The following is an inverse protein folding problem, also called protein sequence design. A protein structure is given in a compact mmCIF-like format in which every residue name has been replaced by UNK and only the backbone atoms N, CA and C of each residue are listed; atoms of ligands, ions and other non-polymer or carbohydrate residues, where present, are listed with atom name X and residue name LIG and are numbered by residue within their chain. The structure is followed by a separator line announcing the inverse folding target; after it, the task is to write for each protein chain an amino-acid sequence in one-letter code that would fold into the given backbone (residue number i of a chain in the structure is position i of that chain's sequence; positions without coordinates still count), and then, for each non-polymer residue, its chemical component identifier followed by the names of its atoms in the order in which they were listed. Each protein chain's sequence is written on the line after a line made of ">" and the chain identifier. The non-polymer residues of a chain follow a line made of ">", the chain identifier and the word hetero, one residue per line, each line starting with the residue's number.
data_IF_337937650036
#
_entry.id   IF_337937650036
#
_cell.length_a   1.000
_cell.length_b   1.000
_cell.length_c   1.000
_cell.angle_alpha   90.00
_cell.angle_beta   90.00
_cell.angle_gamma   90.00
#
_symmetry.space_group_name_H-M   'P 1'
#
loop_
_entity.id
_entity.type
_entity.pdbx_description
1 polymer ?
#
# COMPACT_ATOMS: atom_id res chain seq x y z
N UNK A 1 35.54 -16.41 -11.40
CA UNK A 1 34.53 -15.34 -10.43
C UNK A 1 34.24 -14.11 -11.38
N UNK A 2 33.54 -13.66 -12.44
CA UNK A 2 33.69 -12.33 -12.89
C UNK A 2 32.79 -11.51 -11.39
N UNK A 3 33.78 -10.47 -10.65
CA UNK A 3 33.31 -9.82 -9.75
C UNK A 3 31.84 -9.09 -10.45
N UNK A 4 31.13 -8.77 -9.86
CA UNK A 4 30.27 -8.29 -10.18
C UNK A 4 30.42 -6.26 -10.02
N UNK A 5 30.10 -5.64 -11.30
CA UNK A 5 30.57 -4.23 -11.26
C UNK A 5 30.00 -3.50 -10.22
N UNK A 6 31.20 -2.40 -9.88
CA UNK A 6 31.11 -1.56 -8.86
C UNK A 6 29.77 -0.57 -8.83
N UNK A 7 29.56 0.13 -10.37
CA UNK A 7 28.57 0.70 -10.98
C UNK A 7 28.32 0.32 -11.80
N UNK A 8 27.63 0.61 -12.87
CA UNK A 8 27.41 1.09 -14.89
C UNK A 8 27.50 2.96 -14.56
N UNK A 9 28.78 2.88 -15.32
CA UNK A 9 28.74 4.63 -16.27
C UNK A 9 28.34 4.61 -17.47
N UNK A 10 27.71 5.78 -18.04
CA UNK A 10 27.67 6.06 -19.17
C UNK A 10 28.58 7.24 -19.52
N UNK A 11 29.23 7.25 -20.17
CA UNK A 11 29.99 8.38 -20.77
C UNK A 11 29.82 9.37 -21.97
N UNK A 12 29.24 10.25 -21.82
CA UNK A 12 28.74 11.24 -23.50
C UNK A 12 29.61 12.45 -23.75
N UNK A 13 30.10 12.07 -24.39
CA UNK A 13 31.11 13.54 -25.04
C UNK A 13 31.08 13.28 -26.73
N UNK A 14 31.32 14.23 -27.34
CA UNK A 14 31.61 14.31 -28.86
C UNK A 14 33.28 13.50 -29.28
N UNK A 15 33.51 13.65 -28.75
CA UNK A 15 35.43 13.53 -29.05
C UNK A 15 35.40 11.92 -28.21
N UNK A 16 36.20 11.19 -29.96
CA UNK A 16 36.22 10.05 -29.50
C UNK A 16 37.38 9.15 -28.57
N UNK A 17 38.28 10.63 -28.37
CA UNK A 17 39.32 10.47 -28.08
C UNK A 17 39.24 10.20 -26.56
N UNK A 18 38.30 11.73 -26.06
CA UNK A 18 37.67 11.04 -24.11
C UNK A 18 36.90 9.74 -24.50
N UNK A 19 36.45 9.05 -24.99
CA UNK A 19 35.35 8.20 -24.73
C UNK A 19 36.20 7.43 -24.65
N UNK A 20 36.89 6.91 -25.38
CA UNK A 20 37.65 5.64 -25.71
C UNK A 20 38.76 5.64 -24.43
N UNK A 21 39.15 6.73 -23.82
CA UNK A 21 40.15 6.81 -22.54
C UNK A 21 39.29 6.66 -21.25
N UNK A 22 38.80 7.25 -21.54
CA UNK A 22 37.41 7.27 -20.02
C UNK A 22 37.12 5.81 -19.65
N UNK A 23 36.67 5.09 -20.92
CA UNK A 23 36.42 3.92 -20.88
C UNK A 23 37.41 3.30 -20.51
N UNK A 24 38.45 3.34 -20.83
CA UNK A 24 38.86 1.73 -20.98
C UNK A 24 39.72 2.35 -19.38
N UNK A 25 39.84 3.21 -18.34
CA UNK A 25 40.37 3.62 -17.81
C UNK A 25 39.12 3.16 -16.81
N UNK A 26 37.84 3.40 -16.70
CA UNK A 26 37.08 2.95 -15.78
C UNK A 26 36.59 1.49 -15.76
N UNK A 27 37.06 1.01 -16.79
CA UNK A 27 37.15 -0.45 -16.93
C UNK A 27 37.51 -0.84 -15.89
N UNK A 28 39.40 -0.52 -16.28
CA UNK A 28 40.15 -1.37 -15.24
C UNK A 28 39.76 -0.83 -14.06
N UNK A 29 39.28 -0.30 -13.56
CA UNK A 29 39.13 0.03 -12.00
C UNK A 29 37.56 -0.23 -11.84
N UNK A 30 36.92 -1.58 -12.58
CA UNK A 30 35.74 -2.29 -12.33
C UNK A 30 34.42 -2.10 -12.36
N UNK A 31 34.32 -0.63 -12.85
CA UNK A 31 33.15 -0.50 -13.72
C UNK A 31 32.35 -1.00 -15.18
N UNK A 32 31.33 -1.01 -14.79
CA UNK A 32 30.46 -1.41 -16.14
C UNK A 32 30.35 0.35 -17.09
N UNK A 33 31.10 0.19 -18.05
CA UNK A 33 31.21 1.25 -18.70
C UNK A 33 30.43 1.15 -20.21
N UNK A 34 29.86 2.06 -20.58
CA UNK A 34 29.56 2.29 -21.82
C UNK A 34 29.48 3.92 -22.59
N UNK A 35 29.34 4.38 -23.54
CA UNK A 35 29.78 5.07 -24.19
C UNK A 35 28.66 5.59 -25.45
N UNK A 36 28.27 6.85 -25.07
CA UNK A 36 27.39 7.69 -26.48
C UNK A 36 28.21 8.76 -27.01
N UNK A 37 27.72 9.20 -28.13
CA UNK A 37 28.42 10.62 -28.76
C UNK A 37 27.53 11.28 -29.22
N UNK A 38 26.29 11.34 -28.79
CA UNK A 38 25.29 12.46 -28.61
C UNK A 38 24.24 12.18 -27.85
N UNK A 39 24.07 13.21 -27.15
CA UNK A 39 22.51 13.29 -26.61
C UNK A 39 21.28 12.55 -26.98
N UNK A 40 21.52 12.34 -28.47
CA UNK A 40 20.10 11.21 -29.02
C UNK A 40 20.16 9.79 -28.76
N UNK A 41 21.93 9.81 -28.70
CA UNK A 41 22.65 8.33 -28.58
C UNK A 41 22.00 7.89 -26.62
N UNK A 42 22.48 9.00 -25.89
CA UNK A 42 22.13 8.86 -24.78
C UNK A 42 21.30 8.51 -24.50
N UNK A 43 19.94 9.29 -25.04
CA UNK A 43 18.31 8.96 -24.57
C UNK A 43 18.14 7.45 -25.72
N UNK A 44 18.62 6.66 -26.22
CA UNK A 44 17.95 5.57 -26.76
C UNK A 44 18.91 4.66 -25.68
N UNK A 45 19.93 4.88 -25.40
CA UNK A 45 20.74 3.54 -24.29
C UNK A 45 20.04 3.52 -23.05
N UNK A 46 19.07 4.84 -22.57
CA UNK A 46 18.44 5.01 -21.23
C UNK A 46 17.08 4.24 -21.32
N UNK A 47 16.46 3.64 -22.70
CA UNK A 47 15.36 2.83 -22.68
C UNK A 47 15.43 1.65 -22.12
N UNK A 48 17.16 1.15 -22.95
CA UNK A 48 17.21 -0.47 -22.34
C UNK A 48 17.89 -0.70 -21.12
N UNK A 49 18.65 0.19 -20.76
CA UNK A 49 19.48 -0.01 -19.36
C UNK A 49 19.63 1.05 -18.64
N UNK A 50 19.27 0.58 -17.26
CA UNK A 50 19.71 1.56 -16.33
C UNK A 50 21.23 1.72 -15.90
N UNK A 51 21.61 2.84 -15.66
CA UNK A 51 22.82 3.75 -15.38
C UNK A 51 22.92 4.45 -13.74
N UNK A 52 24.04 4.18 -13.34
CA UNK A 52 24.05 5.31 -12.26
C UNK A 52 24.77 6.17 -12.10
N UNK A 53 25.59 6.90 -13.08
CA UNK A 53 26.56 7.57 -12.81
C UNK A 53 26.72 8.13 -14.55
N UNK A 54 26.37 9.26 -14.75
CA UNK A 54 26.23 9.53 -15.98
C UNK A 54 27.22 10.78 -16.01
N UNK A 55 28.56 10.83 -16.92
CA UNK A 55 29.66 11.55 -17.13
C UNK A 55 29.26 12.59 -18.96
N UNK A 56 29.00 13.78 -18.29
CA UNK A 56 28.18 14.41 -20.21
C UNK A 56 29.23 15.62 -20.07
N UNK A 57 29.12 15.58 -21.09
CA UNK A 57 29.48 17.37 -21.75
C UNK A 57 28.30 18.08 -21.81
N UNK A 58 29.10 19.72 -21.46
CA UNK A 58 27.94 20.43 -22.06
C UNK A 58 27.68 20.40 -23.87
N UNK A 59 28.96 20.64 -24.21
CA UNK A 59 29.30 21.28 -25.99
C UNK A 59 29.10 20.05 -26.54
N UNK A 60 27.93 19.59 -27.13
CA UNK A 60 27.59 18.57 -28.13
C UNK A 60 26.68 18.84 -28.95
N UNK A 61 27.26 18.83 -30.45
CA UNK A 61 26.54 18.59 -31.91
C UNK A 61 25.01 18.30 -31.25
N UNK A 62 24.42 18.97 -31.24
CA UNK A 62 22.58 18.81 -31.65
C UNK A 62 21.87 19.62 -29.86
N UNK A 63 22.30 18.17 -29.25
CA UNK A 63 21.49 18.30 -28.21
C UNK A 63 22.52 19.12 -26.85
N UNK A 64 22.47 20.28 -25.95
CA UNK A 64 23.04 20.54 -24.97
C UNK A 64 22.96 19.69 -24.06
N UNK A 65 23.90 19.57 -23.02
CA UNK A 65 24.33 19.17 -21.81
C UNK A 65 23.54 19.29 -20.67
N UNK A 66 23.78 20.28 -20.71
CA UNK A 66 22.48 20.60 -19.58
C UNK A 66 20.73 20.38 -19.91
N UNK A 67 20.07 20.63 -21.09
CA UNK A 67 19.33 19.91 -21.20
C UNK A 67 19.28 18.20 -21.42
N UNK A 68 20.25 17.85 -21.73
CA UNK A 68 20.53 16.17 -21.75
C UNK A 68 20.31 15.85 -19.91
N UNK A 69 21.20 16.74 -19.19
CA UNK A 69 21.12 16.41 -18.02
C UNK A 69 19.36 16.42 -16.97
N UNK A 70 18.48 17.37 -17.50
CA UNK A 70 17.07 17.59 -17.39
C UNK A 70 16.68 16.15 -17.71
N UNK A 71 16.51 16.30 -19.05
CA UNK A 71 16.03 14.67 -19.07
C UNK A 71 16.25 13.05 -19.02
N UNK A 72 17.23 13.21 -17.99
CA UNK A 72 18.26 12.18 -17.62
C UNK A 72 17.21 11.97 -15.99
N UNK A 73 17.29 13.29 -15.53
CA UNK A 73 17.33 13.63 -14.29
C UNK A 73 15.42 12.94 -14.03
N UNK A 74 14.42 13.85 -15.26
CA UNK A 74 12.90 13.25 -15.48
C UNK A 74 12.80 11.68 -15.49
N UNK A 75 13.70 10.89 -15.99
CA UNK A 75 13.99 9.25 -16.74
C UNK A 75 14.53 8.83 -15.01
N UNK A 76 15.12 9.08 -14.44
CA UNK A 76 16.27 8.21 -13.81
C UNK A 76 16.51 9.59 -12.38
N UNK A 77 15.47 10.21 -11.46
CA UNK A 77 15.77 10.83 -10.72
C UNK A 77 17.36 10.43 -9.39
N UNK A 78 17.51 9.34 -9.87
CA UNK A 78 18.07 9.19 -8.47
C UNK A 78 20.21 8.39 -9.00
N UNK A 79 19.87 9.22 -10.41
CA UNK A 79 20.88 8.94 -11.19
C UNK A 79 22.39 10.20 -10.47
N UNK A 80 23.49 9.34 -10.53
CA UNK A 80 24.51 10.94 -10.40
C UNK A 80 24.55 11.44 -11.73
N UNK A 81 24.86 12.37 -11.72
CA UNK A 81 25.50 13.33 -13.01
C UNK A 81 26.98 14.29 -13.26
N UNK A 82 27.52 13.81 -13.38
CA UNK A 82 29.31 14.73 -13.44
C UNK A 82 28.94 15.67 -15.19
N UNK A 83 29.37 16.96 -14.83
CA UNK A 83 29.00 17.14 -15.62
C UNK A 83 30.67 17.71 -16.10
N UNK A 84 31.06 17.53 -16.94
CA UNK A 84 32.73 17.31 -18.21
C UNK A 84 32.79 18.14 -18.82
N UNK A 85 33.12 19.73 -18.54
CA UNK A 85 33.30 20.91 -19.89
C UNK A 85 34.81 21.28 -19.84
N UNK A 86 35.07 21.99 -21.23
CA UNK A 86 36.24 22.59 -21.31
C UNK A 86 35.62 24.57 -21.52
N UNK A 87 34.79 24.64 -21.61
CA UNK A 87 34.10 25.79 -21.81
C UNK A 87 33.15 26.00 -19.95
N UNK A 88 34.00 26.28 -19.16
CA UNK A 88 33.38 26.32 -17.65
C UNK A 88 33.43 27.99 -17.26
N UNK A 89 32.34 28.85 -17.26
CA UNK A 89 31.71 29.62 -16.10
C UNK A 89 30.81 29.54 -15.34
N UNK A 90 31.43 30.51 -14.25
CA UNK A 90 30.44 30.10 -12.89
C UNK A 90 28.73 30.17 -13.04
N UNK A 91 28.51 31.04 -14.27
CA UNK A 91 26.85 30.75 -14.61
C UNK A 91 26.54 29.08 -14.69
N UNK A 92 27.42 28.16 -15.99
CA UNK A 92 27.21 27.22 -15.87
C UNK A 92 27.61 26.14 -15.18
N UNK A 93 28.38 26.00 -14.42
CA UNK A 93 28.40 25.42 -13.05
C UNK A 93 27.37 25.73 -11.93
N UNK A 94 27.10 27.08 -12.03
CA UNK A 94 25.89 27.04 -10.87
C UNK A 94 24.23 26.96 -11.33
N UNK A 95 24.23 26.57 -12.74
CA UNK A 95 22.92 26.23 -13.54
C UNK A 95 23.04 24.75 -13.64
N UNK A 96 24.17 23.80 -14.14
CA UNK A 96 24.09 22.48 -13.97
C UNK A 96 24.10 22.09 -12.13
N UNK A 97 24.59 22.53 -11.04
CA UNK A 97 23.94 22.07 -9.96
C UNK A 97 22.89 22.82 -9.44
N UNK A 98 21.96 23.67 -9.64
CA UNK A 98 20.14 23.94 -10.05
C UNK A 98 19.43 22.79 -10.78
N UNK A 99 20.09 22.20 -11.53
CA UNK A 99 19.21 21.39 -11.69
C UNK A 99 19.71 20.19 -11.94
N UNK A 100 20.57 19.90 -10.90
CA UNK A 100 20.91 18.53 -10.25
C UNK A 100 21.57 17.64 -10.35
N UNK A 101 22.83 18.17 -11.19
CA UNK A 101 23.92 17.71 -11.31
C UNK A 101 24.87 17.09 -9.77
N UNK A 102 25.03 16.12 -9.76
CA UNK A 102 26.05 15.76 -8.47
C UNK A 102 27.20 16.46 -8.13
N UNK A 103 28.25 16.68 -9.28
CA UNK A 103 29.53 17.20 -9.11
C UNK A 103 29.44 17.71 -10.69
N UNK A 104 30.54 19.21 -10.79
CA UNK A 104 30.83 19.40 -12.16
C UNK A 104 32.96 19.79 -12.28
N UNK A 105 33.12 19.06 -13.07
CA UNK A 105 34.94 19.43 -13.91
C UNK A 105 35.15 20.03 -15.05
N UNK A 106 36.42 20.73 -14.79
CA UNK A 106 36.46 21.39 -15.87
C UNK A 106 38.25 20.68 -16.93
N UNK A 107 37.42 20.72 -18.10
CA UNK A 107 38.41 20.01 -18.89
C UNK A 107 39.52 21.22 -19.27
N UNK A 108 40.76 20.59 -19.45
CA UNK A 108 41.49 19.38 -18.77
C UNK A 108 41.68 19.17 -17.77
N UNK A 109 41.33 17.92 -16.87
CA UNK A 109 41.49 17.87 -15.50
C UNK A 109 42.67 16.75 -14.97
N UNK A 110 42.95 16.73 -14.14
CA UNK A 110 43.43 15.55 -13.54
C UNK A 110 42.78 14.18 -13.24
N UNK A 111 43.14 13.25 -13.52
CA UNK A 111 42.25 12.18 -13.53
C UNK A 111 41.95 11.62 -12.08
N UNK A 112 42.60 11.70 -10.93
CA UNK A 112 42.56 11.74 -9.50
C UNK A 112 41.21 12.28 -9.40
N UNK A 113 41.37 13.66 -9.57
CA UNK A 113 40.42 14.18 -9.23
C UNK A 113 38.87 14.00 -10.09
N UNK A 114 38.80 13.49 -11.47
CA UNK A 114 37.84 12.78 -11.57
C UNK A 114 37.25 11.48 -10.98
N UNK A 115 38.25 10.25 -10.78
CA UNK A 115 38.11 9.25 -10.45
C UNK A 115 37.57 9.62 -8.87
N UNK A 116 37.99 10.74 -7.77
CA UNK A 116 37.76 10.92 -6.62
C UNK A 116 36.13 11.19 -6.52
N UNK A 117 35.61 12.09 -7.66
CA UNK A 117 34.25 12.39 -8.11
C UNK A 117 33.28 11.11 -8.43
N UNK A 118 33.46 10.22 -9.19
CA UNK A 118 32.90 8.98 -9.85
C UNK A 118 33.17 7.78 -8.31
N UNK A 119 34.15 7.93 -7.91
CA UNK A 119 33.93 7.19 -6.12
C UNK A 119 33.37 7.54 -5.57
N UNK A 120 32.95 9.18 -4.71
CA UNK A 120 32.24 9.82 -4.26
C UNK A 120 30.87 9.26 -4.25
N UNK A 121 30.28 9.39 -6.12
CA UNK A 121 29.01 8.98 -6.15
C UNK A 121 28.67 7.75 -6.07
N UNK A 122 29.49 6.70 -6.42
CA UNK A 122 28.88 5.07 -6.33
C UNK A 122 28.96 5.10 -4.75
N UNK A 123 29.85 5.59 -4.05
CA UNK A 123 29.65 5.16 -2.35
C UNK A 123 27.88 5.58 -1.77
N UNK A 124 27.97 7.50 -2.36
CA UNK A 124 27.03 7.62 -2.24
C UNK A 124 25.75 6.74 -2.96
N UNK A 125 25.38 6.20 -3.95
CA UNK A 125 24.48 5.53 -4.48
C UNK A 125 24.34 3.69 -3.78
N UNK A 126 25.46 3.19 -2.89
CA UNK A 126 25.53 2.64 -2.41
C UNK A 126 25.09 1.92 -1.34
N UNK A 127 25.79 3.63 -0.16
CA UNK A 127 24.83 4.04 0.95
C UNK A 127 23.22 4.40 0.86
N UNK A 128 22.95 5.08 -0.41
CA UNK A 128 21.34 4.95 -0.31
C UNK A 128 20.36 3.90 -0.66
N UNK A 129 21.13 2.68 -1.61
CA UNK A 129 20.84 1.53 -1.53
C UNK A 129 20.81 0.30 -0.28
N UNK A 130 22.11 0.59 0.32
CA UNK A 130 22.28 -0.03 1.72
C UNK A 130 21.08 0.11 2.89
N UNK A 131 20.81 1.40 3.10
CA UNK A 131 19.84 2.57 3.73
C UNK A 131 18.36 2.07 2.75
N UNK A 132 18.21 1.82 1.98
CA UNK A 132 16.96 1.54 1.49
C UNK A 132 17.07 -0.24 1.95
N UNK A 133 18.12 -1.00 1.62
CA UNK A 133 17.55 -2.37 1.82
C UNK A 133 17.69 -2.71 3.62
N UNK A 134 18.28 -1.42 4.20
CA UNK A 134 18.06 -1.62 5.42
C UNK A 134 16.97 -1.84 6.54
N UNK A 135 16.14 -0.08 5.40
CA UNK A 135 14.96 -0.32 6.11
C UNK A 135 14.05 -1.09 5.46
N UNK A 136 14.38 -1.75 4.42
CA UNK A 136 13.59 -3.28 4.18
C UNK A 136 13.33 -3.94 5.02
N UNK A 137 15.34 -4.43 5.44
CA UNK A 137 15.43 -5.82 6.44
C UNK A 137 14.85 -5.45 7.74
N UNK A 138 14.71 -3.82 8.44
CA UNK A 138 14.45 -3.40 9.63
C UNK A 138 12.45 -3.27 9.81
N UNK A 139 12.04 -3.20 8.48
CA UNK A 139 10.44 -3.79 8.25
C UNK A 139 10.65 -5.05 8.50
N UNK A 140 11.16 -6.02 7.81
CA UNK A 140 11.20 -7.45 8.16
C UNK A 140 11.33 -8.01 9.37
N UNK A 141 12.49 -7.06 10.04
CA UNK A 141 12.94 -7.89 11.50
C UNK A 141 11.83 -6.45 12.49
N UNK A 142 10.71 -5.64 12.23
CA UNK A 142 10.00 -4.97 13.01
C UNK A 142 8.96 -5.81 13.96
N UNK A 143 9.03 -5.83 15.16
CA UNK A 143 7.80 -6.61 15.92
C UNK A 143 6.48 -6.07 15.33
N UNK A 144 6.37 -4.78 14.60
CA UNK A 144 4.93 -4.47 14.70
C UNK A 144 4.38 -5.13 13.17
N UNK A 145 5.00 -5.91 12.21
CA UNK A 145 4.80 -7.01 10.80
C UNK A 145 3.24 -6.49 10.49
N UNK A 146 3.39 -5.21 9.64
CA UNK A 146 2.02 -5.12 8.91
C UNK A 146 1.68 -3.74 9.41
N UNK A 147 1.47 -3.21 10.57
CA UNK A 147 1.54 -1.88 10.60
C UNK A 147 2.36 -0.95 9.75
N UNK A 148 1.86 -0.13 8.83
CA UNK A 148 2.46 0.83 7.96
C UNK A 148 1.88 1.94 8.01
N UNK A 149 2.28 3.13 8.24
CA UNK A 149 1.93 4.56 8.71
C UNK A 149 3.36 5.21 9.19
N UNK A 150 2.79 6.51 9.36
CA UNK A 150 3.94 7.56 9.97
C UNK A 150 2.99 9.09 10.87
N UNK A 151 2.08 8.80 10.71
CA UNK A 151 0.33 9.77 11.21
C UNK A 151 0.62 9.88 12.74
N UNK A 152 0.86 10.70 13.16
CA UNK A 152 0.81 11.04 14.63
C UNK A 152 -0.41 9.79 15.28
N UNK A 153 -1.20 9.67 14.75
CA UNK A 153 -2.24 8.60 15.03
C UNK A 153 -1.89 7.36 15.24
N UNK A 154 -1.49 7.14 14.21
CA UNK A 154 -0.39 5.44 14.27
C UNK A 154 0.37 5.38 14.91
N UNK A 155 1.12 6.68 15.38
CA UNK A 155 2.25 6.93 16.54
C UNK A 155 1.80 6.38 17.55
N UNK A 156 0.80 7.19 18.03
CA UNK A 156 0.10 6.86 19.56
C UNK A 156 -0.40 5.49 19.39
N UNK A 157 -0.96 4.58 18.44
CA UNK A 157 -1.68 3.23 18.51
C UNK A 157 0.16 2.78 18.99
N UNK A 158 1.17 2.75 18.06
CA UNK A 158 2.15 2.24 18.90
C UNK A 158 2.82 2.48 20.17
N UNK A 159 2.49 3.14 20.50
CA UNK A 159 2.77 3.93 21.95
C UNK A 159 1.72 2.84 22.92
N UNK A 160 0.67 2.78 22.91
CA UNK A 160 -0.45 2.22 23.51
C UNK A 160 0.08 0.20 23.38
N UNK A 161 0.41 -0.17 21.89
CA UNK A 161 1.37 -1.49 22.17
C UNK A 161 2.11 -1.80 22.64
N UNK A 162 3.01 -0.45 22.85
CA UNK A 162 4.30 -0.73 23.38
C UNK A 162 4.09 -0.66 24.78
N UNK A 163 3.06 -0.09 25.56
CA UNK A 163 2.87 -0.25 27.20
C UNK A 163 2.15 -1.27 27.47
N UNK A 164 1.12 -2.04 26.59
CA UNK A 164 0.10 -2.91 26.77
C UNK A 164 1.28 -4.01 26.63
N UNK A 165 2.12 -3.87 26.14
CA UNK A 165 3.17 -5.48 25.99
C UNK A 165 3.81 -6.19 26.71
N UNK A 166 4.24 -5.22 27.79
CA UNK A 166 5.14 -4.94 29.10
C UNK A 166 4.22 -6.30 30.60
N UNK A 167 2.91 -6.27 30.01
CA UNK A 167 1.75 -6.80 30.73
C UNK A 167 0.93 -7.81 30.18
N UNK A 168 0.58 -9.37 30.98
CA UNK A 168 -0.48 -9.64 30.51
C UNK A 168 -2.23 -9.23 30.66
N UNK A 169 -2.37 -7.77 30.42
CA UNK A 169 -3.43 -7.27 30.58
C UNK A 169 -4.55 -7.76 29.50
N UNK A 170 -6.04 -7.66 29.67
CA UNK A 170 -6.56 -7.85 28.60
C UNK A 170 -7.06 -6.65 27.67
N UNK A 171 -6.61 -7.12 26.55
CA UNK A 171 -6.79 -5.61 25.70
C UNK A 171 -8.01 -5.42 24.27
N UNK A 172 -8.92 -4.63 24.71
CA UNK A 172 -10.00 -4.17 23.64
C UNK A 172 -9.46 -3.33 22.59
N UNK A 173 -9.97 -3.86 21.79
CA UNK A 173 -8.93 -3.09 19.99
C UNK A 173 -10.92 -2.95 19.59
N UNK A 174 -10.70 -1.25 19.27
CA UNK A 174 -11.74 -0.98 18.59
C UNK A 174 -11.02 -0.02 17.06
N UNK A 175 -12.26 -0.30 16.72
CA UNK A 175 -11.88 0.88 15.42
C UNK A 175 -13.27 -0.18 13.79
N UNK A 176 -13.10 1.16 12.85
CA UNK A 176 -14.02 0.43 12.13
C UNK A 176 -13.33 -0.74 11.20
N UNK A 177 -14.59 -1.52 10.46
CA UNK A 177 -14.78 -2.97 9.66
C UNK A 177 -12.73 -2.58 8.58
N UNK A 178 -12.25 -2.90 8.51
CA UNK A 178 -11.40 -2.92 7.72
C UNK A 178 -9.66 -1.67 7.69
N UNK A 179 -9.98 -1.61 9.29
CA UNK A 179 -8.51 -0.07 10.21
C UNK A 179 -7.49 -1.18 10.15
N UNK A 180 -7.12 -2.44 10.47
CA UNK A 180 -6.29 -3.36 11.01
C UNK A 180 -6.49 -3.47 12.42
N UNK A 181 -7.22 -4.32 12.92
CA UNK A 181 -7.32 -4.71 14.15
C UNK A 181 -7.01 -6.17 14.70
N UNK A 182 -6.83 -6.96 13.42
CA UNK A 182 -5.85 -8.08 13.61
C UNK A 182 -4.19 -7.72 13.88
N UNK A 183 -4.29 -6.99 12.64
CA UNK A 183 -2.61 -6.40 12.16
C UNK A 183 -2.28 -5.69 13.70
N UNK A 184 -3.20 -5.11 14.11
CA UNK A 184 -2.41 -4.73 16.00
C UNK A 184 -2.51 -5.91 16.99
N UNK A 185 -3.62 -6.64 16.93
CA UNK A 185 -3.46 -7.80 18.19
C UNK A 185 -2.35 -8.80 17.55
N UNK A 186 -1.89 -8.78 16.83
CA UNK A 186 -0.58 -9.62 16.43
C UNK A 186 0.55 -8.52 16.71
N UNK A 187 0.84 -7.44 16.61
CA UNK A 187 1.66 -6.71 16.82
C UNK A 187 2.10 -6.91 18.30
N UNK A 188 0.51 -6.60 18.99
CA UNK A 188 0.43 -6.69 20.82
C UNK A 188 1.12 -8.25 21.38
N UNK A 189 0.89 -9.29 20.27
CA UNK A 189 1.44 -10.97 20.66
C UNK A 189 3.07 -10.77 20.51
N UNK A 190 3.15 -10.45 19.14
CA UNK A 190 5.00 -9.99 19.16
C UNK A 190 5.89 -9.66 19.56
N UNK A 191 5.18 -8.34 20.31
CA UNK A 191 5.90 -7.47 21.58
C UNK A 191 6.19 -7.97 22.38
N UNK A 192 4.95 -8.80 23.47
CA UNK A 192 4.75 -9.25 24.75
C UNK A 192 5.93 -10.74 25.43
N UNK A 193 5.72 -10.75 26.52
CA UNK A 193 6.29 -11.30 27.33
C UNK A 193 5.73 -12.92 26.66
N UNK A 194 4.73 -12.80 26.16
CA UNK A 194 4.43 -14.63 25.31
C UNK A 194 4.31 -14.35 23.66
N UNK A 195 5.51 -13.93 22.81
CA UNK A 195 6.04 -13.85 21.82
C UNK A 195 6.38 -15.31 21.28
N UNK A 196 6.92 -15.95 22.43
CA UNK A 196 7.48 -17.35 21.22
C UNK A 196 6.53 -18.17 21.59
N UNK A 197 5.02 -18.10 22.27
CA UNK A 197 4.17 -19.21 22.28
C UNK A 197 3.07 -18.48 21.54
N UNK A 198 2.01 -19.83 21.30
CA UNK A 198 1.08 -19.70 20.04
C UNK A 198 0.34 -18.20 20.39
N UNK A 199 -0.32 -17.88 19.09
CA UNK A 199 -1.44 -16.81 18.98
C UNK A 199 -2.74 -17.23 18.67
N UNK A 200 -3.52 -17.68 19.04
CA UNK A 200 -4.75 -18.45 18.45
C UNK A 200 -5.61 -16.92 18.20
N UNK A 201 -6.13 -17.68 16.81
CA UNK A 201 -7.25 -16.52 16.21
C UNK A 201 -8.56 -17.12 16.01
N UNK A 202 -9.51 -16.51 16.26
CA UNK A 202 -11.16 -16.96 16.37
C UNK A 202 -11.78 -15.63 15.78
N UNK A 203 -12.05 -15.86 14.73
CA UNK A 203 -13.25 -14.79 14.32
C UNK A 203 -14.87 -14.98 14.39
N UNK A 204 -15.52 -14.03 15.75
CA UNK A 204 -16.54 -14.57 16.46
C UNK A 204 -17.87 -14.14 15.14
N UNK A 205 -17.95 -13.57 14.46
CA UNK A 205 -19.10 -13.32 13.25
C UNK A 205 -19.24 -14.24 12.31
N UNK A 206 -17.57 -14.92 12.14
CA UNK A 206 -18.09 -15.87 10.92
C UNK A 206 -18.62 -17.23 10.98
N UNK A 207 -18.84 -17.60 12.19
CA UNK A 207 -19.33 -18.85 12.74
C UNK A 207 -20.55 -19.17 13.03
N UNK A 208 -21.66 -19.77 13.02
CA UNK A 208 -23.24 -19.97 13.95
C UNK A 208 -22.55 -20.56 15.26
N UNK A 209 -23.47 -19.63 16.07
CA UNK A 209 -23.32 -19.64 17.25
C UNK A 209 -23.14 -21.28 18.55
N UNK A 210 -23.39 -22.51 17.78
CA UNK A 210 -23.48 -23.99 18.35
C UNK A 210 -22.33 -24.41 17.37
N UNK A 211 -21.42 -23.74 16.40
CA UNK A 211 -19.73 -23.96 16.25
C UNK A 211 -19.22 -23.26 16.59
N UNK A 212 -19.43 -21.90 17.36
CA UNK A 212 -18.68 -20.95 17.56
C UNK A 212 -18.67 -21.98 18.92
N UNK A 213 -19.02 -22.33 20.07
CA UNK A 213 -18.84 -22.86 21.55
C UNK A 213 -18.13 -24.19 20.80
N UNK A 214 -18.51 -25.10 20.18
CA UNK A 214 -17.65 -26.10 19.59
C UNK A 214 -16.22 -25.89 19.58
N UNK A 215 -16.34 -24.88 18.46
CA UNK A 215 -14.58 -24.41 18.22
C UNK A 215 -13.78 -23.86 19.30
N UNK A 216 -14.68 -23.18 20.22
CA UNK A 216 -14.10 -22.43 21.78
C UNK A 216 -13.79 -23.09 22.80
N UNK A 217 -14.90 -23.86 23.00
CA UNK A 217 -14.57 -24.51 24.06
C UNK A 217 -14.09 -26.12 23.92
N UNK A 218 -14.23 -26.74 22.61
CA UNK A 218 -13.82 -28.42 22.41
C UNK A 218 -15.77 -29.07 22.61
N UNK A 219 -15.34 -30.29 22.39
CA UNK A 219 -16.28 -31.18 22.67
C UNK A 219 -15.61 -32.21 22.83
N UNK A 220 -16.56 -33.52 23.71
CA UNK A 220 -16.19 -34.87 23.91
C UNK A 220 -17.16 -35.03 22.68
N UNK A 221 -16.61 -36.76 22.48
CA UNK A 221 -17.19 -37.46 21.70
C UNK A 221 -18.50 -37.69 22.17
N UNK A 222 -19.46 -37.49 21.35
CA UNK A 222 -21.29 -37.58 21.59
C UNK A 222 -21.51 -36.61 21.92
N UNK A 223 -21.06 -35.31 22.00
CA UNK A 223 -21.58 -34.20 22.64
C UNK A 223 -22.93 -33.65 21.88
N UNK A 224 -22.98 -33.84 20.55
CA UNK A 224 -24.24 -33.25 19.40
C UNK A 224 -23.97 -34.47 18.46
N UNK A 225 -24.83 -34.14 17.60
CA UNK A 225 -25.28 -35.09 16.53
C UNK A 225 -24.21 -34.57 15.24
N UNK A 226 -23.36 -35.45 14.71
CA UNK A 226 -22.06 -35.75 14.32
C UNK A 226 -20.71 -35.40 14.93
N UNK A 227 -20.40 -35.40 16.31
CA UNK A 227 -19.25 -35.12 17.40
C UNK A 227 -19.12 -36.74 17.29
N UNK A 228 -18.21 -37.29 16.94
CA UNK A 228 -18.13 -38.69 16.14
C UNK A 228 -16.72 -38.89 16.77
N UNK A 229 -15.81 -37.59 16.93
CA UNK A 229 -14.28 -37.61 18.04
C UNK A 229 -14.49 -36.72 18.80
N UNK A 230 -13.62 -36.98 19.78
CA UNK A 230 -13.24 -35.73 20.93
C UNK A 230 -12.76 -34.46 19.87
N UNK A 231 -12.89 -33.24 20.17
CA UNK A 231 -11.56 -32.31 19.81
C UNK A 231 -11.35 -31.12 20.45
N UNK A 232 -10.19 -30.89 20.75
CA UNK A 232 -9.66 -29.72 21.19
C UNK A 232 -10.04 -28.39 21.19
N UNK A 233 -10.63 -27.26 22.25
CA UNK A 233 -11.03 -25.79 21.67
C UNK A 233 -10.04 -25.62 21.48
N UNK A 234 -10.42 -23.71 21.10
CA UNK A 234 -9.26 -22.85 20.97
C UNK A 234 -8.54 -21.98 21.90
N UNK A 235 -9.47 -22.30 23.19
CA UNK A 235 -9.40 -21.91 24.94
C UNK A 235 -7.93 -22.82 24.66
N UNK A 236 -8.07 -23.72 24.78
CA UNK A 236 -6.68 -25.44 25.36
C UNK A 236 -6.09 -24.91 24.31
N UNK A 237 -6.17 -24.81 22.86
CA UNK A 237 -4.91 -24.92 21.94
C UNK A 237 -4.00 -22.77 22.15
N UNK A 238 -4.79 -21.93 23.15
CA UNK A 238 -3.77 -21.31 23.47
C UNK A 238 -3.03 -21.11 24.68
N UNK A 239 -3.49 -21.94 25.57
CA UNK A 239 -2.69 -22.07 27.14
C UNK A 239 -1.33 -22.05 26.68
N UNK A 240 -0.25 -20.76 27.60
CA UNK A 240 0.73 -20.02 27.55
C UNK A 240 0.52 -19.42 26.72
N UNK A 241 -0.26 -18.54 25.98
CA UNK A 241 -0.07 -18.31 24.55
C UNK A 241 -1.15 -16.72 24.77
N UNK A 242 -1.55 -16.24 23.43
CA UNK A 242 -2.69 -15.06 23.39
C UNK A 242 -3.91 -16.44 22.59
N UNK A 243 -4.70 -15.15 23.15
CA UNK A 243 -6.15 -15.57 22.26
C UNK A 243 -6.62 -14.40 21.50
N UNK A 244 -7.01 -14.02 20.69
CA UNK A 244 -7.39 -13.08 19.88
C UNK A 244 -8.44 -13.20 19.48
N UNK A 245 -9.80 -12.69 19.66
CA UNK A 245 -11.28 -12.70 19.40
C UNK A 245 -11.17 -11.48 18.66
N UNK A 246 -11.47 -11.72 17.35
CA UNK A 246 -12.40 -10.74 16.44
C UNK A 246 -13.50 -10.98 16.43
N UNK A 247 -14.58 -9.50 16.31
CA UNK A 247 -15.97 -9.17 16.30
C UNK A 247 -16.42 -10.22 17.28
N UNK A 248 -15.79 -9.66 18.89
CA UNK A 248 -16.62 -9.94 19.98
C UNK A 248 -17.99 -9.07 20.04
N UNK A 249 -18.29 -8.66 19.45
CA UNK A 249 -19.42 -7.88 19.75
C UNK A 249 -20.61 -8.87 19.23
N UNK A 250 -20.24 -9.55 17.95
CA UNK A 250 -20.91 -10.87 17.47
C UNK A 250 -21.29 -12.14 18.09
N UNK A 251 -20.55 -12.46 18.84
CA UNK A 251 -21.36 -13.38 20.25
C UNK A 251 -22.53 -12.98 21.21
N UNK A 252 -23.31 -14.13 21.30
CA UNK A 252 -24.84 -14.99 21.77
C UNK A 252 -24.35 -14.52 23.41
N UNK A 253 -25.25 -13.91 23.82
CA UNK A 253 -25.49 -13.63 25.70
C UNK A 253 -24.91 -15.49 26.27
N UNK A 254 -25.19 -16.35 25.72
CA UNK A 254 -24.68 -17.63 26.45
C UNK A 254 -23.44 -17.67 26.60
N UNK A 255 -22.82 -17.77 25.16
CA UNK A 255 -21.59 -17.75 24.61
C UNK A 255 -20.47 -16.27 25.54
N UNK A 256 -21.22 -15.36 25.72
CA UNK A 256 -20.45 -14.02 26.91
C UNK A 256 -20.62 -14.58 28.44
N UNK A 257 -21.31 -15.29 28.68
CA UNK A 257 -21.58 -16.51 30.10
C UNK A 257 -20.56 -16.93 30.30
N UNK A 258 -20.15 -17.74 29.18
CA UNK A 258 -19.21 -18.93 29.21
C UNK A 258 -17.98 -18.67 29.27
N UNK A 259 -17.72 -17.82 27.96
CA UNK A 259 -16.75 -17.01 28.36
C UNK A 259 -16.00 -16.26 29.21
N UNK A 260 -16.81 -15.36 30.22
CA UNK A 260 -16.71 -14.52 31.60
C UNK A 260 -15.98 -15.91 32.74
N UNK A 261 -16.74 -16.87 32.11
CA UNK A 261 -16.72 -17.65 33.81
C UNK A 261 -15.02 -18.07 33.28
N UNK A 262 -14.72 -18.66 31.85
CA UNK A 262 -13.05 -18.87 31.89
C UNK A 262 -12.35 -17.87 32.31
N UNK A 263 -12.85 -16.51 31.97
CA UNK A 263 -11.73 -15.39 32.44
C UNK A 263 -11.48 -15.28 34.07
N UNK A 264 -12.52 -15.74 34.66
CA UNK A 264 -12.04 -15.69 36.01
C UNK A 264 -12.04 -16.96 36.96
N UNK A 265 -12.34 -18.38 36.11
CA UNK A 265 -12.06 -19.26 36.81
C UNK A 265 -10.48 -19.80 36.70
N UNK A 266 -9.73 -19.19 35.56
CA UNK A 266 -8.88 -20.10 34.34
C UNK A 266 -9.09 -21.25 34.07
N UNK A 267 -10.25 -22.15 34.03
CA UNK A 267 -10.43 -23.53 33.56
C UNK A 267 -12.02 -23.48 32.77
N UNK A 268 -11.65 -24.33 31.71
CA UNK A 268 -12.77 -25.18 30.70
C UNK A 268 -13.08 -26.24 30.91
N UNK A 269 -14.34 -26.47 30.53
CA UNK A 269 -14.95 -28.02 30.12
C UNK A 269 -15.41 -27.79 29.04
N UNK A 270 -15.03 -28.62 28.39
CA UNK A 270 -15.74 -29.53 26.65
C UNK A 270 -17.00 -29.25 26.71
N UNK A 271 -17.80 -28.89 26.00
CA UNK A 271 -19.01 -29.61 25.42
C UNK A 271 -19.21 -30.70 25.74
N UNK A 272 -20.48 -31.47 26.34
CA UNK A 272 -20.80 -32.59 27.21
C UNK A 272 -20.18 -33.25 27.81
N UNK A 273 -18.86 -32.69 28.24
CA UNK A 273 -17.66 -33.38 29.29
C UNK A 273 -17.87 -32.56 30.62
N UNK A 274 -17.53 -33.32 31.88
CA UNK A 274 -17.32 -32.49 32.91
C UNK A 274 -16.16 -32.80 33.83
N UNK A 275 -14.97 -32.38 32.81
CA UNK A 275 -13.82 -32.26 33.45
C UNK A 275 -13.37 -30.90 33.26
N UNK A 276 -13.19 -30.37 33.76
CA UNK A 276 -12.44 -29.09 33.92
C UNK A 276 -10.88 -29.05 33.86
N UNK A 277 -10.25 -28.22 33.04
CA UNK A 277 -9.27 -28.28 32.37
C UNK A 277 -8.50 -26.60 32.49
N UNK A 278 -7.78 -26.71 33.14
CA UNK A 278 -6.92 -25.24 33.31
C UNK A 278 -6.50 -24.68 32.29
N UNK A 279 -6.57 -23.86 32.23
CA UNK A 279 -6.07 -22.70 31.12
C UNK A 279 -5.46 -21.33 31.23
N UNK A 280 -4.41 -20.75 30.94
CA UNK A 280 -3.82 -19.95 31.28
C UNK A 280 -3.64 -19.28 29.89
N UNK A 281 -4.10 -18.24 29.30
CA UNK A 281 -3.72 -17.35 28.47
C UNK A 281 -3.95 -16.27 28.24
N UNK A 282 -3.49 -15.22 27.42
CA UNK A 282 -3.28 -13.54 27.49
C UNK A 282 -4.86 -13.49 26.58
N UNK A 283 -5.75 -12.77 26.70
CA UNK A 283 -6.55 -12.15 26.22
C UNK A 283 -6.40 -10.91 25.24
N UNK A 284 -6.96 -10.79 23.78
CA UNK A 284 -6.64 -9.37 23.47
C UNK A 284 -8.24 -9.98 22.22
N UNK A 285 -8.95 -8.83 22.56
CA UNK A 285 -10.49 -8.81 22.07
C UNK A 285 -10.49 -7.57 20.66
N UNK A 286 -11.09 -7.88 19.61
CA UNK A 286 -11.12 -6.38 18.64
C UNK A 286 -12.92 -6.51 18.44
N UNK A 287 -13.38 -5.35 18.17
CA UNK A 287 -14.74 -4.57 17.57
C UNK A 287 -14.66 -3.73 17.09
N UNK A 288 -15.83 -3.60 15.97
CA UNK A 288 -15.77 -2.45 15.38
C UNK A 288 -17.56 -2.01 15.65
N UNK A 289 -18.57 -2.67 16.83
CA UNK A 289 -19.13 -2.13 17.23
C UNK A 289 -19.15 -1.53 18.56
N UNK A 290 -19.83 -0.88 18.69
CA UNK A 290 -20.13 -0.05 19.84
C UNK A 290 -20.78 -0.80 21.30
N UNK A 291 -20.06 -0.93 22.17
CA UNK A 291 -19.98 -2.45 22.94
C UNK A 291 -21.13 -1.35 24.54
N UNK A 292 -20.71 -0.52 24.97
CA UNK A 292 -21.69 0.28 25.51
C UNK A 292 -23.04 0.34 24.92
N UNK A 293 -23.40 1.07 23.73
CA UNK A 293 -24.53 0.74 23.48
C UNK A 293 -25.89 -0.49 23.59
N UNK A 294 -24.96 -1.41 22.93
CA UNK A 294 -25.14 -3.10 23.44
C UNK A 294 -25.59 -3.59 24.61
N UNK A 295 -24.62 -2.78 25.70
CA UNK A 295 -24.97 -3.22 26.85
C UNK A 295 -26.37 -2.40 27.27
N UNK A 296 -26.69 -0.99 26.83
CA UNK A 296 -27.86 -0.17 27.07
C UNK A 296 -29.06 -1.12 26.68
N UNK A 297 -28.85 -1.42 25.05
CA UNK A 297 -29.68 -2.55 24.79
C UNK A 297 -30.00 -4.05 25.21
N UNK A 298 -29.11 -4.38 26.22
CA UNK A 298 -29.37 -5.63 26.71
C UNK A 298 -28.62 -6.85 25.44
N UNK A 299 -28.33 -6.95 24.26
CA UNK A 299 -27.49 -7.12 23.50
C UNK A 299 -26.05 -7.64 24.35
N UNK A 300 -25.60 -7.44 24.78
CA UNK A 300 -24.23 -7.31 25.47
C UNK A 300 -24.08 -7.31 26.90
N UNK A 301 -23.66 -8.50 27.69
CA UNK A 301 -23.88 -7.92 29.51
C UNK A 301 -22.66 -7.44 29.91
N UNK A 302 -22.85 -6.50 30.88
CA UNK A 302 -22.42 -5.94 31.08
C UNK A 302 -21.48 -6.26 31.86
N UNK A 303 -21.41 -6.92 32.61
CA UNK A 303 -20.55 -7.86 33.62
C UNK A 303 -19.16 -8.37 32.81
N UNK A 304 -19.31 -8.91 31.70
CA UNK A 304 -18.64 -9.02 30.76
C UNK A 304 -17.51 -8.07 30.11
N UNK A 305 -18.45 -6.90 29.49
CA UNK A 305 -18.01 -5.76 29.17
C UNK A 305 -16.90 -5.39 29.79
N UNK A 306 -16.75 -4.97 31.79
CA UNK A 306 -16.01 -4.64 32.05
C UNK A 306 -15.13 -5.50 32.45
N UNK A 307 -15.05 -7.13 32.33
CA UNK A 307 -14.18 -8.05 32.28
C UNK A 307 -13.28 -7.65 30.73
N UNK A 308 -13.93 -7.23 30.16
CA UNK A 308 -13.36 -6.85 28.64
C UNK A 308 -12.27 -5.68 28.49
N UNK A 309 -12.97 -4.68 29.00
CA UNK A 309 -12.47 -3.22 29.08
C UNK A 309 -11.49 -2.64 29.50
N UNK A 310 -10.19 -4.02 30.04
CA UNK A 310 -9.50 -3.15 30.89
C UNK A 310 -8.43 -1.56 30.43
N UNK A 311 -8.33 -2.14 29.23
CA UNK A 311 -6.85 -1.73 28.40
C UNK A 311 -7.78 -1.12 27.11
N UNK A 312 -8.09 -0.25 26.12
CA UNK A 312 -8.62 -0.32 25.17
C UNK A 312 -7.90 0.18 24.18
N UNK A 313 -7.33 -0.11 23.11
CA UNK A 313 -7.03 0.70 22.12
C UNK A 313 -7.82 0.91 20.77
N UNK A 314 -7.79 1.91 20.31
CA UNK A 314 -8.77 2.53 19.54
C UNK A 314 -7.97 2.95 18.26
N UNK A 315 -8.16 2.40 17.28
CA UNK A 315 -7.55 2.67 15.71
C UNK A 315 -8.25 3.46 15.13
N UNK A 316 -7.83 4.69 14.45
CA UNK A 316 -8.43 6.05 13.48
C UNK A 316 -8.59 5.00 12.33
N UNK A 317 -10.01 5.80 11.72
CA UNK A 317 -10.08 5.54 10.24
C UNK A 317 -9.11 6.01 9.24
N UNK A 318 -8.72 5.13 8.02
CA UNK A 318 -8.07 5.64 7.25
C UNK A 318 -7.75 6.98 6.99
N UNK A 319 -9.19 8.16 6.93
CA UNK A 319 -9.37 9.26 6.96
C UNK A 319 -9.42 10.05 7.48
N UNK A 320 -8.68 9.66 8.95
CA UNK A 320 -8.36 11.10 10.03
C UNK A 320 -6.56 10.38 9.91
N UNK A 321 -6.30 9.84 9.06
CA UNK A 321 -4.59 9.40 9.10
C UNK A 321 -4.43 9.59 7.25
N UNK A 322 -4.50 10.35 6.20
CA UNK A 322 -4.66 10.42 5.13
C UNK A 322 -2.99 10.31 4.69
N UNK A 323 -2.54 10.92 5.36
CA UNK A 323 -0.56 11.23 5.61
C UNK A 323 -0.24 9.70 5.72
N UNK A 324 -1.23 8.46 5.85
CA UNK A 324 -0.65 7.13 5.79
C UNK A 324 -0.56 6.74 4.10
N UNK A 325 -1.76 6.80 3.57
CA UNK A 325 -2.02 6.21 2.64
C UNK A 325 -1.05 6.71 1.63
N UNK A 326 0.48 7.56 1.54
CA UNK A 326 1.05 6.79 -0.05
C UNK A 326 2.00 6.23 0.31
N UNK A 327 1.95 5.72 2.29
CA UNK A 327 2.74 4.84 2.27
C UNK A 327 2.66 3.19 2.08
N UNK A 328 0.90 3.35 2.60
CA UNK A 328 0.18 1.92 2.43
C UNK A 328 0.00 1.32 0.58
N UNK A 329 -0.38 2.83 -0.16
CA UNK A 329 -0.23 2.55 -1.55
C UNK A 329 1.53 1.51 -1.69
N UNK A 330 2.33 2.34 -1.43
CA UNK A 330 3.73 2.01 -2.06
C UNK A 330 3.71 0.34 -1.34
N UNK A 331 3.49 0.05 0.12
CA UNK A 331 3.42 -1.06 0.61
C UNK A 331 2.90 -2.38 -0.33
N UNK A 332 1.45 -1.86 -0.71
CA UNK A 332 0.49 -2.86 -1.70
C UNK A 332 1.07 -3.31 -2.81
N UNK A 333 1.23 -2.07 -2.95
CA UNK A 333 2.36 -2.04 -4.74
C UNK A 333 3.30 -3.01 -4.67
N UNK A 334 4.02 -2.97 -3.43
CA UNK A 334 5.76 -4.06 -3.54
C UNK A 334 5.06 -5.36 -2.95
N UNK A 335 3.94 -5.23 -2.24
CA UNK A 335 3.74 -6.50 -1.89
C UNK A 335 3.10 -7.48 -3.41
N UNK A 336 2.27 -6.88 -4.04
CA UNK A 336 1.10 -7.33 -5.05
C UNK A 336 2.05 -7.93 -6.04
N UNK A 337 2.82 -6.54 -6.58
CA UNK A 337 3.74 -6.90 -7.63
C UNK A 337 4.91 -8.05 -7.37
N UNK A 338 5.27 -8.46 -6.42
CA UNK A 338 5.99 -9.29 -5.97
C UNK A 338 5.19 -10.77 -6.13
N UNK A 339 3.86 -10.59 -5.25
CA UNK A 339 3.39 -12.04 -5.52
C UNK A 339 2.57 -12.35 -7.28
N UNK A 340 2.85 -11.37 -7.60
CA UNK A 340 2.42 -12.16 -9.22
C UNK A 340 3.27 -11.79 -10.26
N UNK A 341 4.97 -11.98 -9.59
CA UNK A 341 6.01 -11.75 -10.64
C UNK A 341 6.30 -10.47 -11.56
N UNK A 342 5.37 -9.36 -11.36
CA UNK A 342 5.16 -8.05 -12.37
C UNK A 342 6.33 -6.96 -11.65
N UNK A 343 6.90 -6.34 -12.38
CA UNK A 343 7.83 -4.96 -12.16
C UNK A 343 6.69 -4.13 -10.80
N UNK A 344 7.27 -3.28 -10.44
CA UNK A 344 6.28 -2.58 -9.25
C UNK A 344 5.87 -1.59 -9.99
N UNK A 345 4.71 -0.95 -10.41
CA UNK A 345 4.27 -0.24 -11.09
C UNK A 345 4.73 1.73 -9.91
N UNK A 346 4.85 2.57 -11.11
CA UNK A 346 4.77 3.91 -10.39
C UNK A 346 3.19 4.21 -10.11
N UNK A 347 2.98 5.29 -9.53
CA UNK A 347 1.64 5.92 -9.32
C UNK A 347 1.26 7.46 -9.80
N UNK A 348 0.68 7.60 -11.09
CA UNK A 348 1.17 8.88 -11.12
C UNK A 348 0.20 10.18 -10.02
N UNK A 349 0.58 11.35 -10.71
CA UNK A 349 0.17 12.03 -9.58
C UNK A 349 -1.26 12.62 -9.54
N UNK A 350 -1.86 12.42 -10.88
CA UNK A 350 -3.49 12.63 -10.82
C UNK A 350 -4.09 11.23 -9.87
N UNK A 351 -3.53 10.06 -9.76
CA UNK A 351 -3.87 8.90 -9.33
C UNK A 351 -3.86 8.64 -7.84
N UNK A 352 -2.60 9.66 -7.43
CA UNK A 352 -2.12 9.73 -6.02
C UNK A 352 -3.28 10.96 -5.40
N UNK A 353 -3.64 11.96 -6.24
CA UNK A 353 -4.48 12.99 -5.67
C UNK A 353 -5.80 12.15 -5.70
N UNK A 354 -6.49 11.49 -6.48
CA UNK A 354 -7.81 10.94 -6.25
C UNK A 354 -7.49 9.84 -4.66
N UNK A 355 -6.49 9.07 -4.40
CA UNK A 355 -6.33 8.00 -3.55
C UNK A 355 -6.14 8.85 -1.94
N UNK A 356 -5.61 10.43 -2.12
CA UNK A 356 -5.56 11.24 -1.18
C UNK A 356 -6.65 11.46 -0.61
N UNK A 357 -7.69 11.94 -1.53
CA UNK A 357 -9.01 12.29 -1.87
C UNK A 357 -10.00 12.06 -1.63
N UNK A 358 -9.94 10.26 -1.26
CA UNK A 358 -10.96 9.27 -1.19
C UNK A 358 -11.30 8.92 0.72
N UNK A 359 -12.25 9.19 1.01
CA UNK A 359 -12.65 8.60 2.24
C UNK A 359 -12.41 7.11 2.78
N UNK A 360 -12.10 6.35 2.17
CA UNK A 360 -11.98 5.11 2.09
C UNK A 360 -12.96 4.35 3.32
N UNK A 361 -14.25 4.15 3.13
CA UNK A 361 -15.14 3.69 4.14
C UNK A 361 -14.89 2.13 4.20
N UNK A 362 -14.09 2.01 3.80
CA UNK A 362 -13.77 0.21 3.80
C UNK A 362 -12.26 0.40 4.54
N UNK A 363 -11.88 1.70 4.88
CA UNK A 363 -10.49 1.72 5.46
C UNK A 363 -9.26 0.83 4.42
N UNK A 364 -8.24 0.64 5.49
CA UNK A 364 -7.19 -0.39 4.82
C UNK A 364 -7.63 -1.41 3.70
N UNK A 365 -8.30 -2.19 3.69
CA UNK A 365 -9.15 -3.70 3.26
C UNK A 365 -9.53 -2.91 1.86
N UNK A 366 -10.04 -2.15 1.91
CA UNK A 366 -10.29 -1.29 0.74
C UNK A 366 -9.54 -0.95 0.04
N UNK A 367 -8.65 -0.03 0.69
CA UNK A 367 -7.23 0.47 -0.29
C UNK A 367 -6.50 -0.86 -0.87
N UNK A 368 -5.90 -1.91 0.07
CA UNK A 368 -6.05 -3.33 -0.29
C UNK A 368 -6.26 -3.93 -1.69
N UNK A 369 -7.39 -3.83 -1.47
CA UNK A 369 -8.44 -4.35 -2.78
C UNK A 369 -8.09 -3.40 -3.87
N UNK A 370 -8.07 -2.18 -4.05
CA UNK A 370 -8.01 -1.50 -4.49
C UNK A 370 -6.55 -0.96 -5.43
N UNK A 371 -5.46 -1.11 -4.90
CA UNK A 371 -4.10 -1.88 -5.21
C UNK A 371 -4.16 -2.73 -5.78
N UNK A 372 -4.65 -3.96 -5.15
CA UNK A 372 -4.30 -5.51 -5.90
C UNK A 372 -5.37 -5.18 -7.53
N UNK A 373 -6.15 -4.37 -8.27
CA UNK A 373 -6.78 -4.81 -9.02
C UNK A 373 -5.97 -3.30 -9.80
N UNK A 374 -5.56 -2.74 -9.12
CA UNK A 374 -4.68 -1.35 -9.99
C UNK A 374 -3.20 -2.52 -10.76
N UNK A 375 -2.75 -3.36 -10.02
CA UNK A 375 -1.21 -3.60 -10.38
C UNK A 375 -1.93 -5.08 -11.04
N UNK A 376 -3.25 -5.17 -10.90
CA UNK A 376 -3.59 -6.60 -11.97
C UNK A 376 -4.00 -5.92 -13.39
N UNK A 377 -4.58 -4.70 -13.61
CA UNK A 377 -4.68 -3.66 -14.84
C UNK A 377 -3.44 -3.38 -15.81
N UNK A 378 -3.06 -2.96 -14.31
CA UNK A 378 -1.61 -1.99 -15.39
C UNK A 378 -0.93 -2.86 -15.87
N UNK A 379 -0.42 -2.61 -17.37
CA UNK A 379 0.04 -3.11 -18.23
C UNK A 379 1.75 -2.08 -18.68
N UNK A 380 1.28 -1.12 -18.69
CA UNK A 380 2.19 0.37 -18.58
C UNK A 380 2.65 0.22 -16.81
N UNK A 381 4.21 0.43 -16.72
CA UNK A 381 4.51 0.50 -15.53
C UNK A 381 3.98 1.96 -14.49
N UNK A 382 3.31 2.65 -14.79
CA UNK A 382 2.32 3.90 -14.59
C UNK A 382 0.71 2.78 -13.94
N UNK A 383 0.61 3.39 -12.65
CA UNK A 383 -1.23 3.65 -12.56
C UNK A 383 -1.41 4.89 -12.69
N UNK A 384 -2.45 4.73 -13.72
CA UNK A 384 -3.43 6.25 -14.00
C UNK A 384 -4.65 5.91 -12.89
N UNK A 385 -5.54 6.94 -12.83
CA UNK A 385 -6.70 7.32 -12.43
C UNK A 385 -7.45 6.07 -12.84
N UNK A 386 -7.65 5.51 -14.40
CA UNK A 386 -8.37 4.91 -14.85
C UNK A 386 -8.39 2.96 -14.47
N UNK A 387 -7.22 2.82 -13.60
CA UNK A 387 -7.26 1.89 -12.73
C UNK A 387 -7.55 1.69 -11.07
N UNK A 388 -8.46 3.05 -10.76
CA UNK A 388 -9.06 2.94 -9.99
C UNK A 388 -10.32 2.51 -9.70
N UNK A 389 -10.22 2.07 -8.78
CA UNK A 389 -12.13 1.20 -9.21
C UNK A 389 -13.09 2.08 -8.61
N UNK A 390 -12.89 3.45 -8.37
CA UNK A 390 -13.77 4.72 -7.50
C UNK A 390 -13.45 5.78 -8.86
N UNK A 391 -13.09 5.21 -10.02
CA UNK A 391 -12.57 6.41 -10.74
C UNK A 391 -13.86 6.43 -11.39
N UNK A 392 -15.22 7.15 -11.04
CA UNK A 392 -15.96 7.90 -12.16
C UNK A 392 -15.67 8.67 -13.40
N UNK A 393 -15.67 8.21 -15.03
CA UNK A 393 -15.65 9.11 -15.94
C UNK A 393 -16.23 10.40 -15.87
N UNK A 394 -16.55 10.79 -14.70
CA UNK A 394 -17.51 11.69 -14.57
C UNK A 394 -17.00 12.97 -14.81
N UNK A 395 -15.47 13.52 -14.99
CA UNK A 395 -14.25 14.59 -15.46
C UNK A 395 -13.89 13.97 -16.61
N UNK A 396 -14.43 13.40 -18.21
CA UNK A 396 -14.18 13.57 -19.28
C UNK A 396 -15.09 14.99 -19.53
N UNK A 397 -14.11 16.43 -20.08
CA UNK A 397 -15.19 16.87 -20.76
C UNK A 397 -15.52 16.11 -21.54
N UNK A 398 -17.52 16.95 -21.54
CA UNK A 398 -18.06 16.13 -22.46
C UNK A 398 -17.50 16.75 -24.17
N UNK A 399 -16.57 15.72 -24.65
CA UNK A 399 -15.92 16.00 -25.62
C UNK A 399 -15.03 15.18 -26.41
N UNK A 400 -15.42 13.72 -26.65
CA UNK A 400 -14.84 12.87 -27.66
C UNK A 400 -16.18 11.84 -27.90
N UNK A 401 -17.44 12.32 -27.97
CA UNK A 401 -18.54 11.81 -29.50
C UNK A 401 -17.27 11.33 -30.34
N UNK A 402 -16.87 10.24 -30.96
CA UNK A 402 -16.11 10.44 -32.40
C UNK A 402 -17.35 10.78 -33.34
N UNK A 403 -18.69 10.84 -33.36
CA UNK A 403 -19.83 11.36 -34.02
C UNK A 403 -20.65 12.30 -33.48
N UNK A 404 -21.46 13.61 -34.18
CA UNK A 404 -22.52 14.61 -33.29
C UNK A 404 -24.33 13.41 -33.35
N UNK A 405 -23.82 12.52 -33.58
CA UNK A 405 -24.52 11.21 -32.88
C UNK A 405 -24.94 10.80 -32.29
N UNK A 406 -23.45 10.74 -31.74
CA UNK A 406 -23.34 9.61 -30.50
C UNK A 406 -23.09 11.08 -29.13
N UNK A 407 -22.97 11.94 -29.72
CA UNK A 407 -23.22 12.72 -28.83
C UNK A 407 -24.62 13.43 -28.61
N UNK A 408 -25.00 13.78 -29.23
CA UNK A 408 -26.92 13.90 -29.33
C UNK A 408 -27.56 12.63 -28.68
N UNK A 409 -27.24 11.36 -28.88
CA UNK A 409 -27.16 10.06 -28.16
C UNK A 409 -27.16 10.36 -26.70
N UNK A 410 -26.13 10.80 -26.21
CA UNK A 410 -25.29 10.56 -24.80
C UNK A 410 -26.26 11.65 -23.77
N UNK A 411 -26.12 13.17 -24.61
CA UNK A 411 -27.06 14.30 -24.29
C UNK A 411 -28.54 13.76 -24.22
N UNK A 412 -29.44 13.10 -24.49
CA UNK A 412 -30.56 13.00 -24.75
C UNK A 412 -30.90 11.87 -23.47
N UNK A 413 -29.93 10.93 -23.21
CA UNK A 413 -30.13 10.09 -22.42
C UNK A 413 -30.17 10.69 -21.09
N UNK A 414 -29.12 11.80 -20.78
CA UNK A 414 -29.04 12.08 -19.43
C UNK A 414 -30.27 13.14 -19.39
N UNK A 415 -30.79 13.75 -19.70
CA UNK A 415 -32.16 14.49 -20.08
C UNK A 415 -33.10 13.62 -19.73
N UNK A 416 -33.51 12.48 -20.51
CA UNK A 416 -34.35 11.27 -19.90
C UNK A 416 -34.19 10.91 -18.46
N UNK A 417 -33.23 10.94 -18.01
CA UNK A 417 -32.57 10.04 -16.67
C UNK A 417 -33.27 11.32 -15.58
N UNK A 418 -32.80 12.25 -15.69
CA UNK A 418 -32.81 13.66 -15.39
C UNK A 418 -34.91 13.97 -15.01
N UNK A 419 -35.35 13.78 -15.77
CA UNK A 419 -36.91 14.08 -16.35
C UNK A 419 -37.39 12.27 -15.36
N UNK A 420 -36.48 11.46 -15.06
CA UNK A 420 -37.31 9.85 -14.79
C UNK A 420 -37.88 9.27 -15.87
N UNK A 421 -37.77 9.58 -17.06
CA UNK A 421 -37.93 8.76 -18.16
C UNK A 421 -39.68 9.57 -18.74
N UNK A 422 -40.32 10.71 -18.38
CA UNK A 422 -41.04 11.50 -18.78
C UNK A 422 -40.89 12.17 -20.03
N UNK A 423 -41.23 11.39 -21.16
CA UNK A 423 -40.52 12.34 -22.35
C UNK A 423 -41.93 13.55 -22.73
N UNK A 424 -42.58 13.86 -22.23
CA UNK A 424 -43.04 14.79 -21.94
C UNK A 424 -42.16 15.95 -21.66
N UNK A 425 -41.70 16.11 -20.54
CA UNK A 425 -40.97 16.59 -19.38
C UNK A 425 -39.69 16.89 -20.46
N UNK A 426 -38.94 15.65 -20.89
CA UNK A 426 -37.77 15.18 -21.25
C UNK A 426 -37.48 16.54 -22.79
N UNK A 427 -39.01 16.30 -23.71
CA UNK A 427 -38.95 17.06 -24.81
C UNK A 427 -38.77 18.53 -24.63
N UNK A 428 -39.89 19.35 -23.31
CA UNK A 428 -39.77 20.17 -22.94
C UNK A 428 -38.01 20.58 -23.11
N UNK A 429 -37.40 20.01 -21.89
CA UNK A 429 -36.23 20.44 -21.64
C UNK A 429 -34.93 20.53 -22.88
N UNK A 430 -35.13 19.56 -23.79
CA UNK A 430 -34.56 19.55 -25.17
C UNK A 430 -35.11 20.90 -26.24
N UNK A 431 -36.64 21.16 -25.53
CA UNK A 431 -36.45 22.16 -26.61
C UNK A 431 -37.16 21.65 -28.00
N UNK A 432 -37.27 20.16 -27.90
CA UNK A 432 -38.49 19.52 -29.21
C UNK A 432 -39.39 19.15 -29.35
N UNK A 433 -40.02 18.67 -30.28
CA UNK A 433 -41.22 18.17 -30.22
C UNK A 433 -41.32 17.06 -29.89
N UNK A 434 -42.29 16.58 -28.98
CA UNK A 434 -42.22 14.90 -28.17
C UNK A 434 -42.56 13.90 -29.60
N UNK A 435 -42.61 14.20 -30.96
CA UNK A 435 -42.90 12.76 -31.62
C UNK A 435 -41.30 12.53 -31.96
N UNK A 436 -40.18 14.22 -32.30
CA UNK A 436 -38.94 14.25 -32.51
C UNK A 436 -38.09 13.35 -31.39
N UNK A 437 -38.57 13.71 -30.19
CA UNK A 437 -37.95 12.92 -29.03
C UNK A 437 -38.01 11.25 -29.36
N UNK A 438 -38.71 10.94 -29.41
CA UNK A 438 -39.82 9.69 -29.62
C UNK A 438 -38.56 9.14 -30.73
N UNK A 439 -39.09 9.55 -31.80
CA UNK A 439 -38.11 8.87 -33.37
C UNK A 439 -36.57 9.34 -32.95
N UNK A 440 -36.08 9.82 -31.95
CA UNK A 440 -34.96 9.69 -31.71
C UNK A 440 -34.18 8.74 -30.56
N UNK A 441 -35.19 8.73 -29.60
CA UNK A 441 -35.25 7.52 -28.71
C UNK A 441 -35.51 5.84 -29.75
N UNK A 442 -35.69 6.15 -30.73
CA UNK A 442 -36.24 4.95 -31.50
C UNK A 442 -34.57 4.22 -31.97
N UNK A 443 -34.81 5.21 -32.42
CA UNK A 443 -33.20 5.53 -33.73
C UNK A 443 -32.23 5.23 -32.62
N UNK A 444 -31.92 5.55 -31.51
CA UNK A 444 -30.60 5.11 -30.98
C UNK A 444 -30.81 4.18 -29.61
N UNK A 445 -32.02 3.56 -29.61
CA UNK A 445 -32.25 2.22 -28.48
C UNK A 445 -32.14 2.96 -27.45
N UNK A 446 -32.54 4.55 -27.20
CA UNK A 446 -32.75 4.36 -25.72
C UNK A 446 -34.16 3.88 -25.29
N UNK A 447 -33.96 2.99 -24.28
CA UNK A 447 -35.14 2.35 -23.07
C UNK A 447 -34.71 2.56 -21.65
N UNK A 448 -36.02 2.95 -21.30
CA UNK A 448 -35.64 2.26 -19.71
C UNK A 448 -35.37 1.01 -18.95
N UNK A 449 -34.30 0.83 -18.37
CA UNK A 449 -34.02 -0.39 -17.70
C UNK A 449 -35.29 -0.95 -16.68
N UNK A 450 -35.34 -1.71 -16.46
CA UNK A 450 -36.22 -2.20 -15.93
C UNK A 450 -35.82 -2.54 -14.45
#
# INVERSE_FOLDING_TARGET
>A
MESKPKARILIVDDELIVRKSLASWFQEEGYSVDVAESGKQTLEKLVENDWDIFLLDIKMPGMDGLELQRRIKEIHPEASVIIMTAYASVETAVEAMKQGAYDYIVKPFEPDDLEHMVRNATERKQLMTANSQLRDKIEEMSPYHGIVGKSQAIHRVLEEIRLVAESDTTVLIRGESGTGKEVVARAIHATSLRRYMPIVVVNCGALAEGVLESELFGHEKGAFTGAHYRRKGKLEMADGGTLFLDEIGDIGLKTQVDLLRVLEEKKICRVGGNTYIPVDFRLVTATNKNLEEMVSEGTFREDFYYRLNVYSISIPPLRQRTEDVPLLVDHFLRRFSNSMNKPVPSVSKEAMGLLLAHDWPGNVRELQNAMERAVLISQSGEIGPEALPFYSNSSRPAGSGKSLAEAESVHIHKVLEESEWNISRAARMLQIDRVTLYNKMKRYGLRRDQ
#
